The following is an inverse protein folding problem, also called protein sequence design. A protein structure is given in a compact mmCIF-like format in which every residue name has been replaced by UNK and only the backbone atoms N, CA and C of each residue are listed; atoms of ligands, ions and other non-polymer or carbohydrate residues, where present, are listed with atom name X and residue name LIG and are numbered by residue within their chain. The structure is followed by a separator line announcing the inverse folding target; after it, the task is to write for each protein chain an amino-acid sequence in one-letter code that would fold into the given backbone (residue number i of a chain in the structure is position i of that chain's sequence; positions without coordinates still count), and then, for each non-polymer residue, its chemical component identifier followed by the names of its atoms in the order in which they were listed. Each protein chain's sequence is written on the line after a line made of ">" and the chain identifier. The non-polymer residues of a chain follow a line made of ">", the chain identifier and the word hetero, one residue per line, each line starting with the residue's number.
data_IF_994213423618
#
_entry.id   IF_994213423618
#
_cell.length_a   1.000
_cell.length_b   1.000
_cell.length_c   1.000
_cell.angle_alpha   90.00
_cell.angle_beta   90.00
_cell.angle_gamma   90.00
#
_symmetry.space_group_name_H-M   'P 1'
#
loop_
_entity.id
_entity.type
_entity.pdbx_description
1 polymer ?
#
# COMPACT_ATOMS: atom_id res chain seq x y z
N UNK A 1 -8.41 21.79 -23.74
CA UNK A 1 -7.70 20.83 -23.02
C UNK A 1 -5.82 21.15 -23.64
N UNK A 2 -5.24 21.84 -23.01
CA UNK A 2 -3.90 22.02 -22.98
C UNK A 2 -2.55 21.06 -22.91
N UNK A 3 -2.78 20.03 -22.00
CA UNK A 3 -1.76 19.30 -21.52
C UNK A 3 -1.64 18.25 -22.22
N UNK A 4 -0.72 18.07 -22.95
CA UNK A 4 -0.31 16.83 -23.98
C UNK A 4 0.36 15.69 -23.01
N UNK A 5 -0.21 15.00 -21.81
CA UNK A 5 -0.32 14.39 -21.18
C UNK A 5 -0.73 12.92 -21.54
N UNK A 6 -0.50 12.06 -22.05
CA UNK A 6 -0.39 10.61 -22.27
C UNK A 6 -1.04 9.55 -21.37
N UNK A 7 -1.13 10.01 -19.92
CA UNK A 7 -0.72 9.07 -18.35
C UNK A 7 -1.68 10.05 -17.71
N UNK A 8 -2.33 9.15 -16.44
CA UNK A 8 -3.14 9.55 -15.50
C UNK A 8 -2.06 8.70 -14.15
N UNK A 9 -2.22 9.55 -13.24
CA UNK A 9 -1.78 9.00 -11.80
C UNK A 9 -2.70 7.87 -11.47
N UNK A 10 -3.12 6.82 -11.18
CA UNK A 10 -3.40 6.17 -10.45
C UNK A 10 -4.65 6.54 -9.32
N UNK A 11 -3.86 6.76 -8.23
CA UNK A 11 -4.42 7.23 -7.13
C UNK A 11 -4.31 8.69 -6.54
N UNK A 12 -5.78 9.80 -7.03
CA UNK A 12 -5.22 10.76 -6.50
C UNK A 12 -5.54 10.80 -4.85
N UNK A 13 -5.95 10.31 -3.73
CA UNK A 13 -5.80 10.39 -2.17
C UNK A 13 -6.02 9.02 -1.64
N UNK A 14 -4.76 9.01 -0.88
CA UNK A 14 -4.42 7.62 0.14
C UNK A 14 -3.88 8.00 1.58
N UNK A 15 -3.94 6.91 2.29
CA UNK A 15 -3.42 6.87 3.76
C UNK A 15 -1.70 6.68 3.05
N UNK A 16 -1.29 5.80 2.52
CA UNK A 16 -0.05 5.30 2.06
C UNK A 16 1.02 6.04 1.25
N UNK A 17 1.36 5.53 0.60
CA UNK A 17 2.33 6.05 -0.38
C UNK A 17 2.22 6.65 -2.08
N UNK A 18 0.72 6.29 -2.16
CA UNK A 18 0.98 6.43 -3.71
C UNK A 18 0.23 7.72 -4.10
N UNK A 19 -0.80 8.36 -3.35
CA UNK A 19 -1.90 9.64 -3.50
C UNK A 19 -0.95 10.61 -3.60
N UNK A 20 -1.70 11.59 -4.66
CA UNK A 20 -1.03 13.17 -4.58
C UNK A 20 -1.40 13.87 -3.09
N UNK A 21 -2.34 13.22 -2.77
CA UNK A 21 -2.74 14.00 -1.48
C UNK A 21 -3.03 12.83 -0.92
N UNK A 22 -2.99 12.93 0.84
CA UNK A 22 -3.11 12.06 1.67
C UNK A 22 -3.88 12.57 2.88
N UNK A 23 -4.24 11.70 4.02
CA UNK A 23 -5.01 12.05 4.69
C UNK A 23 -3.94 12.70 5.75
N UNK A 24 -4.55 13.59 6.43
CA UNK A 24 -3.60 14.73 7.87
C UNK A 24 -3.26 13.56 8.86
N UNK A 25 -2.00 13.09 9.21
CA UNK A 25 -2.25 12.12 11.14
C UNK A 25 -2.77 13.15 12.01
N UNK A 26 -3.40 14.46 11.46
CA UNK A 26 -4.31 15.00 13.02
C UNK A 26 -5.74 14.57 12.73
N UNK A 27 -6.13 13.46 11.69
CA UNK A 27 -7.87 13.25 11.59
C UNK A 27 -7.88 11.89 12.86
N UNK A 28 -9.02 12.15 12.67
CA UNK A 28 -10.03 11.17 13.74
C UNK A 28 -9.50 9.91 13.58
N UNK A 29 -9.19 9.35 11.80
CA UNK A 29 -9.32 8.19 11.48
C UNK A 29 -7.91 7.62 11.33
N UNK A 30 -6.90 8.50 11.27
CA UNK A 30 -5.60 8.29 11.60
C UNK A 30 -4.55 8.10 13.11
N UNK A 31 -5.49 9.09 13.74
CA UNK A 31 -4.98 8.88 15.38
C UNK A 31 -5.43 7.23 16.10
N UNK A 32 -7.24 7.40 15.60
CA UNK A 32 -7.89 6.00 16.31
C UNK A 32 -7.16 4.86 15.54
N UNK A 33 -6.87 4.87 14.24
CA UNK A 33 -6.42 3.37 13.84
C UNK A 33 -4.57 3.76 13.70
N UNK A 34 -4.08 4.82 14.42
CA UNK A 34 -2.71 4.62 14.59
C UNK A 34 -1.70 3.11 14.82
N UNK A 35 -2.20 2.52 15.73
CA UNK A 35 -1.83 1.61 16.67
C UNK A 35 -1.88 0.38 15.33
N UNK A 36 -3.50 0.01 15.07
CA UNK A 36 -3.44 -0.92 13.72
C UNK A 36 -2.16 -0.66 12.33
N UNK A 37 -2.62 1.00 12.30
CA UNK A 37 -1.79 1.62 11.16
C UNK A 37 0.28 0.96 11.21
N UNK A 38 0.54 1.37 12.50
CA UNK A 38 1.98 1.23 12.60
C UNK A 38 2.21 -0.66 12.63
N UNK A 39 1.11 -1.40 13.42
CA UNK A 39 0.83 -2.97 12.89
C UNK A 39 0.85 -3.38 11.78
N UNK A 40 0.38 -2.47 11.09
CA UNK A 40 0.61 -3.04 9.41
C UNK A 40 1.78 -2.85 8.56
N UNK A 41 2.07 -1.46 8.68
CA UNK A 41 3.26 -1.51 8.29
C UNK A 41 4.64 -2.05 8.79
N UNK A 42 4.47 -2.37 10.53
CA UNK A 42 5.78 -3.36 10.64
C UNK A 42 5.38 -4.83 10.17
N UNK A 43 3.96 -5.34 10.10
CA UNK A 43 4.02 -6.57 9.61
C UNK A 43 4.66 -6.39 7.67
N UNK A 44 4.57 -5.05 7.66
CA UNK A 44 4.45 -5.00 5.98
C UNK A 44 3.41 -5.64 4.97
N UNK A 45 1.85 -5.39 5.91
CA UNK A 45 1.11 -6.45 5.25
C UNK A 45 0.75 -5.88 3.36
N UNK A 46 1.16 -5.05 3.04
CA UNK A 46 0.80 -3.93 2.18
C UNK A 46 1.52 -4.45 0.49
N UNK A 47 0.99 -4.94 -0.41
CA UNK A 47 1.55 -5.06 -1.55
C UNK A 47 2.26 -4.58 -2.14
N UNK A 48 2.19 -3.44 -1.80
CA UNK A 48 3.01 -2.11 -2.63
C UNK A 48 3.59 -1.30 -1.55
N UNK A 49 4.61 -0.39 -1.74
CA UNK A 49 5.40 0.65 -0.99
C UNK A 49 6.15 0.15 0.61
N UNK A 50 5.71 -1.27 0.68
CA UNK A 50 5.93 -1.68 2.05
C UNK A 50 7.50 -1.66 2.18
N UNK A 51 8.11 -1.58 3.56
CA UNK A 51 9.74 -2.07 3.50
C UNK A 51 8.93 -3.23 4.29
N UNK A 52 9.78 -4.64 3.64
CA UNK A 52 9.64 -5.84 4.67
C UNK A 52 10.94 -6.47 5.57
N UNK A 53 11.88 -5.31 5.54
CA UNK A 53 13.22 -5.76 5.99
C UNK A 53 13.34 -6.54 7.34
N UNK A 54 12.44 -5.71 8.01
CA UNK A 54 12.08 -6.55 9.74
C UNK A 54 11.49 -8.10 9.80
N UNK A 55 10.93 -8.54 8.35
CA UNK A 55 10.42 -9.54 8.55
C UNK A 55 10.65 -10.74 7.27
N UNK A 56 11.43 -10.02 6.63
CA UNK A 56 11.90 -10.65 5.45
C UNK A 56 12.41 -12.31 5.69
N UNK A 57 13.21 -12.34 6.82
CA UNK A 57 13.75 -13.45 7.30
C UNK A 57 12.57 -14.73 8.05
N UNK A 58 11.42 -14.56 8.17
CA UNK A 58 10.12 -15.31 8.52
C UNK A 58 9.57 -15.97 6.94
N UNK A 59 9.64 -15.00 5.81
CA UNK A 59 8.92 -16.06 4.51
C UNK A 59 10.77 -16.07 3.72
N UNK A 60 11.57 -16.42 4.21
CA UNK A 60 12.62 -16.88 3.29
C UNK A 60 13.16 -18.00 3.02
N UNK A 61 12.58 -18.93 4.07
CA UNK A 61 12.48 -20.71 4.29
C UNK A 61 11.84 -20.78 3.06
N UNK A 62 10.54 -20.36 2.93
CA UNK A 62 9.82 -20.46 1.97
C UNK A 62 10.33 -20.62 0.27
N UNK A 63 10.63 -19.48 0.38
CA UNK A 63 11.29 -18.97 -0.80
C UNK A 63 12.27 -20.00 -1.62
N UNK A 64 13.54 -20.56 -0.33
CA UNK A 64 14.45 -21.22 -0.17
C UNK A 64 14.13 -22.65 -0.66
N UNK A 65 13.04 -22.97 0.27
CA UNK A 65 12.86 -24.36 -0.46
C UNK A 65 11.87 -24.77 -1.39
N UNK A 66 11.66 -23.63 -2.33
CA UNK A 66 11.20 -23.58 -3.75
C UNK A 66 12.38 -23.74 -4.82
N UNK A 67 13.15 -22.70 -4.36
CA UNK A 67 14.54 -22.85 -5.25
C UNK A 67 15.08 -24.51 -5.17
N UNK A 68 14.76 -24.86 -3.96
CA UNK A 68 15.64 -26.32 -4.11
C UNK A 68 14.83 -27.35 -4.13
N UNK A 69 13.51 -27.52 -3.96
CA UNK A 69 12.52 -28.70 -4.80
C UNK A 69 12.58 -28.00 -6.57
N UNK A 70 12.46 -27.20 -6.65
CA UNK A 70 12.41 -26.53 -8.17
C UNK A 70 13.30 -25.82 -8.95
N UNK A 71 14.93 -26.50 -8.81
CA UNK A 71 16.17 -26.07 -9.31
C UNK A 71 16.12 -25.42 -10.45
N UNK A 72 15.12 -25.53 -11.58
CA UNK A 72 15.16 -25.40 -12.70
C UNK A 72 14.78 -23.46 -12.53
N UNK A 73 15.27 -22.29 -12.88
CA UNK A 73 15.18 -21.16 -12.96
C UNK A 73 13.16 -20.71 -13.77
N UNK A 74 13.45 -21.58 -15.00
CA UNK A 74 12.66 -21.61 -15.83
C UNK A 74 11.53 -22.09 -15.74
N UNK A 75 11.36 -23.75 -14.74
CA UNK A 75 9.96 -23.73 -13.86
C UNK A 75 9.45 -22.93 -12.75
N UNK A 76 10.32 -21.92 -12.89
CA UNK A 76 9.89 -20.91 -11.58
C UNK A 76 9.01 -19.72 -12.11
N UNK A 77 9.12 -19.60 -13.25
CA UNK A 77 9.21 -18.05 -14.02
C UNK A 77 7.76 -18.31 -14.20
N UNK A 78 6.78 -18.29 -13.37
CA UNK A 78 4.67 -18.45 -13.59
C UNK A 78 4.31 -17.12 -13.65
N UNK A 79 3.34 -17.41 -14.82
CA UNK A 79 2.69 -16.05 -14.88
C UNK A 79 1.94 -15.34 -13.62
N UNK A 80 2.52 -14.14 -13.63
CA UNK A 80 2.76 -12.96 -14.53
C UNK A 80 4.32 -12.69 -14.68
N UNK A 81 5.02 -13.53 -14.84
CA UNK A 81 6.80 -13.06 -15.33
C UNK A 81 6.84 -12.08 -16.62
N UNK A 82 7.60 -11.07 -16.09
CA UNK A 82 8.29 -11.17 -15.04
C UNK A 82 7.76 -10.09 -13.90
N UNK A 83 7.09 -9.37 -14.07
CA UNK A 83 6.65 -8.86 -13.20
C UNK A 83 6.52 -9.18 -11.54
N UNK A 84 6.27 -10.79 -11.66
CA UNK A 84 5.87 -11.48 -10.21
C UNK A 84 7.22 -12.54 -9.99
N UNK A 85 8.23 -11.87 -9.52
CA UNK A 85 9.28 -12.83 -8.98
C UNK A 85 9.33 -13.97 -8.00
N UNK A 86 9.64 -14.90 -8.02
CA UNK A 86 9.70 -16.30 -6.89
C UNK A 86 9.06 -15.49 -5.61
N UNK A 87 10.47 -14.60 -4.84
CA UNK A 87 9.99 -14.16 -3.80
C UNK A 87 8.97 -12.75 -3.93
N UNK A 88 8.39 -12.17 -4.67
CA UNK A 88 7.41 -11.00 -4.92
C UNK A 88 6.03 -12.55 -4.63
N UNK A 89 5.95 -13.54 -5.25
CA UNK A 89 4.80 -14.42 -5.57
C UNK A 89 4.66 -15.22 -4.13
N UNK A 90 5.92 -15.50 -3.30
CA UNK A 90 5.84 -15.73 -1.81
C UNK A 90 4.97 -14.43 -0.97
N UNK A 91 5.78 -13.21 -1.06
CA UNK A 91 5.29 -12.02 -0.41
C UNK A 91 3.91 -11.58 -0.55
N UNK A 92 3.65 -11.81 -2.15
CA UNK A 92 1.59 -11.61 -2.50
C UNK A 92 1.41 -12.50 -1.43
N UNK A 93 1.46 -13.30 -1.35
CA UNK A 93 0.61 -15.17 -1.23
C UNK A 93 0.42 -15.22 0.21
N UNK A 94 1.25 -15.05 0.92
CA UNK A 94 1.88 -15.19 2.72
C UNK A 94 1.34 -13.58 3.22
N UNK A 95 2.33 -12.75 2.98
CA UNK A 95 2.42 -11.58 3.58
C UNK A 95 1.26 -10.73 3.18
N UNK A 96 0.85 -10.42 2.36
CA UNK A 96 0.07 -9.30 1.49
C UNK A 96 -1.11 -9.81 1.27
N UNK A 97 -1.78 -11.62 1.26
CA UNK A 97 -2.71 -11.96 1.59
C UNK A 97 -2.72 -12.81 2.53
N UNK A 98 -2.57 -14.02 3.43
CA UNK A 98 -2.93 -14.52 3.95
C UNK A 98 -2.65 -14.03 5.48
N UNK A 99 -1.54 -13.36 5.84
CA UNK A 99 -1.25 -12.45 6.87
C UNK A 99 -2.08 -11.51 6.81
N UNK A 100 -2.31 -10.40 6.08
CA UNK A 100 -3.35 -9.37 5.78
C UNK A 100 -4.43 -9.66 6.28
N UNK A 101 -5.36 -11.05 5.78
CA UNK A 101 -6.49 -11.88 5.27
C UNK A 101 -6.96 -11.56 7.72
N UNK A 102 -5.97 -12.29 8.50
CA UNK A 102 -6.21 -12.19 9.53
C UNK A 102 -6.41 -11.15 10.48
N UNK A 103 -5.78 -10.01 9.55
CA UNK A 103 -5.79 -8.49 10.52
C UNK A 103 -6.97 -7.64 10.09
N UNK A 104 -7.99 -8.27 9.04
CA UNK A 104 -9.24 -7.46 8.68
C UNK A 104 -10.31 -7.71 10.09
N UNK A 105 -10.50 -8.85 10.35
CA UNK A 105 -11.51 -8.65 11.79
C UNK A 105 -11.07 -7.66 12.67
N UNK A 106 -9.48 -7.49 13.14
CA UNK A 106 -9.21 -7.06 14.47
C UNK A 106 -9.24 -5.54 13.87
N UNK A 107 -8.54 -4.92 12.64
CA UNK A 107 -9.36 -3.49 11.82
C UNK A 107 -10.88 -3.76 12.13
N UNK A 108 -11.58 -4.34 11.78
CA UNK A 108 -12.79 -4.04 12.31
C UNK A 108 -13.62 -3.55 13.26
N UNK A 109 -12.67 -4.27 14.83
CA UNK A 109 -13.45 -4.12 15.81
C UNK A 109 -12.75 -2.49 16.48
N UNK A 110 -11.69 -1.96 15.40
CA UNK A 110 -11.61 -0.48 15.89
C UNK A 110 -13.27 0.16 15.82
N UNK A 111 -13.72 -0.16 15.02
CA UNK A 111 -15.20 -0.03 14.80
C UNK A 111 -16.02 0.33 15.34
N UNK A 112 -16.16 -1.19 16.95
CA UNK A 112 -17.14 -1.51 17.10
C UNK A 112 -17.37 -0.64 18.09
N UNK A 113 -18.71 -0.29 18.23
CA UNK A 113 -20.04 0.54 19.09
C UNK A 113 -19.64 1.57 18.96
N UNK A 114 -19.14 2.13 17.75
CA UNK A 114 -19.21 3.79 17.28
C UNK A 114 -20.78 3.91 16.34
N UNK A 115 -21.09 5.12 17.10
CA UNK A 115 -22.56 5.63 16.53
C UNK A 115 -22.49 5.97 15.15
N UNK A 116 -23.31 6.27 14.23
CA UNK A 116 -23.52 6.76 13.19
C UNK A 116 -22.66 8.27 12.94
N UNK A 117 -22.54 8.93 13.70
CA UNK A 117 -22.02 10.36 13.89
C UNK A 117 -20.60 10.25 14.12
N UNK A 118 -20.23 8.89 14.66
CA UNK A 118 -19.18 8.99 15.06
C UNK A 118 -18.14 8.73 13.95
N UNK A 119 -19.05 7.46 13.29
CA UNK A 119 -18.30 7.06 11.83
C UNK A 119 -18.34 8.39 10.73
N UNK A 120 -19.42 8.94 11.08
CA UNK A 120 -19.51 9.68 9.87
C UNK A 120 -17.72 10.93 10.07
N UNK A 121 -17.62 11.13 11.22
CA UNK A 121 -16.53 11.98 12.00
C UNK A 121 -15.42 11.23 11.26
N UNK A 122 -14.92 9.91 11.27
CA UNK A 122 -14.33 9.26 11.26
C UNK A 122 -13.91 8.71 9.23
N UNK A 123 -15.48 9.19 8.73
CA UNK A 123 -15.45 9.23 6.69
C UNK A 123 -14.90 10.92 7.05
N UNK A 124 -15.07 11.70 7.64
CA UNK A 124 -14.75 13.35 7.26
C UNK A 124 -13.22 13.47 7.09
N UNK A 125 -12.75 12.67 7.69
CA UNK A 125 -10.89 12.48 7.67
C UNK A 125 -10.80 12.71 6.09
N UNK A 126 -11.28 11.91 5.22
CA UNK A 126 -10.91 11.85 3.81
C UNK A 126 -11.73 12.71 2.98
N UNK A 127 -12.16 14.16 3.48
CA UNK A 127 -12.43 15.27 3.17
C UNK A 127 -11.03 15.72 2.37
N UNK A 128 -11.31 16.57 1.78
CA UNK A 128 -9.99 17.46 0.84
C UNK A 128 -9.58 18.31 1.98
N UNK A 129 -10.66 19.17 2.07
CA UNK A 129 -9.63 20.14 3.97
C UNK A 129 -8.86 19.63 4.83
N UNK A 130 -8.97 18.07 5.00
CA UNK A 130 -8.33 17.39 5.82
C UNK A 130 -7.33 16.72 5.07
N UNK A 131 -7.10 16.82 4.26
CA UNK A 131 -6.14 16.01 3.15
C UNK A 131 -5.00 17.07 3.23
N UNK A 132 -3.47 16.23 3.24
CA UNK A 132 -2.30 17.04 3.10
C UNK A 132 -1.04 17.02 1.44
N UNK A 133 -0.44 17.92 0.78
CA UNK A 133 -0.28 17.18 -0.34
C UNK A 133 0.85 16.65 -0.22
N UNK A 134 1.04 15.37 -1.40
CA UNK A 134 2.21 15.11 -1.23
C UNK A 134 3.08 15.25 -1.95
N UNK A 135 4.21 17.15 -1.74
CA UNK A 135 4.84 17.76 -2.17
C UNK A 135 5.64 17.09 -2.99
N UNK A 136 6.77 16.12 -2.75
CA UNK A 136 8.01 15.63 -3.06
C UNK A 136 7.04 14.93 -4.06
N UNK A 137 6.41 14.17 -4.58
CA UNK A 137 5.41 13.53 -5.40
C UNK A 137 5.21 14.57 -6.44
N UNK A 138 3.88 15.64 -5.95
CA UNK A 138 3.53 16.29 -6.70
C UNK A 138 4.57 17.62 -7.81
N UNK A 139 5.40 17.64 -6.85
CA UNK A 139 6.84 18.56 -7.86
C UNK A 139 7.66 17.39 -8.76
N UNK A 140 7.98 16.32 -8.66
CA UNK A 140 7.90 15.50 -9.76
C UNK A 140 7.29 15.71 -11.31
N UNK A 141 5.39 15.25 -10.79
CA UNK A 141 4.35 15.25 -11.49
C UNK A 141 4.48 16.20 -12.72
N UNK A 142 4.76 17.53 -11.96
CA UNK A 142 3.98 18.55 -12.34
C UNK A 142 5.51 19.11 -13.33
N UNK A 143 7.06 18.58 -12.59
CA UNK A 143 8.12 18.35 -13.82
C UNK A 143 8.11 17.93 -15.07
N UNK A 144 7.00 16.64 -15.03
CA UNK A 144 6.76 15.83 -16.06
C UNK A 144 5.94 16.24 -17.02
N UNK A 145 5.12 16.77 -16.31
CA UNK A 145 3.71 17.61 -16.92
C UNK A 145 4.34 18.76 -18.23
N UNK A 146 5.40 19.37 -17.98
CA UNK A 146 6.23 20.43 -19.07
C UNK A 146 6.82 19.47 -19.97
N UNK A 147 7.27 18.40 -19.61
CA UNK A 147 8.43 17.60 -20.39
C UNK A 147 7.20 17.22 -22.03
N UNK A 148 6.35 17.08 -21.84
CA UNK A 148 5.30 16.63 -22.60
C UNK A 148 5.07 18.11 -23.41
N UNK A 149 4.97 19.07 -23.83
CA UNK A 149 5.03 20.20 -24.57
C UNK A 149 5.77 20.71 -25.45
N UNK A 150 6.76 19.85 -25.27
CA UNK A 150 7.66 19.91 -26.55
C UNK A 150 7.73 19.23 -27.33
#
# INVERSE_FOLDING_TARGET
>A
MQDRLNWSIWLYKDIGFQGMVHVSPETKYVKHLRPFLQKKHRLAVDSWGADNASVQHIYQPIVDLIKEAVPNEEDRRLYPWPGWSLEERVNRLARATLVAEFLVREWAEYFRGMEEDELEEMAKSFRFENCLKREGLNEVLRAHAKLGEN
#
